data_IF_803964942330
#
_entry.id   IF_803964942330
#
_cell.length_a   1.000
_cell.length_b   1.000
_cell.length_c   1.000
_cell.angle_alpha   90.00
_cell.angle_beta   90.00
_cell.angle_gamma   90.00
#
_symmetry.space_group_name_H-M   'P 1'
#
loop_
_entity.id
_entity.type
_entity.pdbx_description
1 polymer ?
#
# COMPACT_ATOMS: atom_id res chain seq x y z
N UNK A 1 -9.44 -21.75 -3.12
CA UNK A 1 -9.05 -20.28 -2.53
C UNK A 1 -10.08 -19.65 -1.47
N UNK A 2 -9.53 -19.40 -0.72
CA UNK A 2 -10.21 -18.24 0.64
C UNK A 2 -11.02 -17.40 0.38
N UNK A 3 -11.04 -16.90 -1.08
CA UNK A 3 -12.01 -16.25 -1.73
C UNK A 3 -13.54 -17.01 -1.96
N UNK A 4 -14.19 -16.11 -2.19
CA UNK A 4 -15.62 -16.22 -2.96
C UNK A 4 -16.31 -15.47 -3.58
N UNK A 5 -17.22 -15.68 -4.11
CA UNK A 5 -18.32 -15.13 -5.53
C UNK A 5 -19.30 -14.83 -4.69
N UNK A 6 -20.25 -14.00 -5.28
CA UNK A 6 -21.97 -13.26 -4.71
C UNK A 6 -22.27 -14.21 -4.27
N UNK A 7 -21.96 -15.45 -4.77
CA UNK A 7 -23.00 -17.64 -4.60
C UNK A 7 -22.45 -18.37 -3.33
N UNK A 8 -21.23 -17.27 -2.78
CA UNK A 8 -20.21 -18.11 -1.94
C UNK A 8 -19.44 -19.14 -2.15
N UNK A 9 -19.54 -19.51 -3.58
CA UNK A 9 -18.35 -20.36 -4.22
C UNK A 9 -16.74 -20.10 -4.53
N UNK A 10 -16.16 -20.64 -4.92
CA UNK A 10 -14.94 -20.58 -4.66
C UNK A 10 -14.49 -19.16 -6.28
N UNK A 11 -14.09 -17.94 -6.10
CA UNK A 11 -13.80 -16.55 -6.86
C UNK A 11 -13.10 -17.05 -8.11
N UNK A 12 -13.15 -17.56 -9.25
CA UNK A 12 -12.91 -17.70 -10.21
C UNK A 12 -12.44 -16.18 -11.31
N UNK A 13 -12.77 -15.14 -11.35
CA UNK A 13 -12.72 -13.97 -11.35
C UNK A 13 -13.34 -13.00 -10.70
N UNK A 14 -12.72 -11.75 -11.02
CA UNK A 14 -13.16 -10.14 -10.70
C UNK A 14 -13.28 -9.21 -11.74
N UNK A 15 -14.22 -9.02 -11.59
CA UNK A 15 -15.18 -7.83 -12.51
C UNK A 15 -14.42 -6.55 -11.79
N UNK A 16 -13.62 -5.60 -12.54
CA UNK A 16 -13.56 -4.44 -12.44
C UNK A 16 -13.86 -3.85 -13.63
N UNK A 17 -13.89 -2.49 -13.29
CA UNK A 17 -14.52 -1.43 -14.24
C UNK A 17 -13.66 0.12 -14.23
N UNK A 18 -12.62 -0.21 -15.71
CA UNK A 18 -11.40 1.32 -15.01
C UNK A 18 -12.86 2.97 -15.23
N UNK A 19 -12.90 3.05 -13.78
CA UNK A 19 -13.98 4.58 -14.36
C UNK A 19 -13.18 5.66 -13.32
N UNK A 20 -13.01 6.88 -13.62
CA UNK A 20 -12.98 7.61 -15.12
C UNK A 20 -11.95 6.64 -15.57
N UNK A 21 -12.08 6.21 -17.23
CA UNK A 21 -10.91 5.86 -17.98
C UNK A 21 -9.34 6.27 -18.04
N UNK A 22 -9.68 7.77 -17.79
CA UNK A 22 -8.51 8.57 -17.09
C UNK A 22 -7.96 8.59 -16.20
N UNK A 23 -8.17 7.67 -15.00
CA UNK A 23 -7.85 7.21 -13.77
C UNK A 23 -7.44 6.31 -13.88
N UNK A 24 -6.03 6.04 -12.59
CA UNK A 24 -6.40 4.43 -11.63
C UNK A 24 -7.47 3.88 -10.97
N UNK A 25 -8.29 4.02 -11.32
CA UNK A 25 -9.32 3.76 -9.90
C UNK A 25 -10.39 2.84 -10.99
N UNK A 26 -10.79 2.14 -10.16
CA UNK A 26 -11.70 0.64 -10.39
C UNK A 26 -13.08 0.83 -9.78
N UNK A 27 -14.32 0.33 -10.38
CA UNK A 27 -15.16 0.29 -9.64
C UNK A 27 -15.51 -1.49 -9.46
N UNK A 28 -15.55 -2.34 -8.49
CA UNK A 28 -15.65 -3.12 -8.51
C UNK A 28 -17.20 -4.02 -9.23
N UNK A 29 -17.74 -4.83 -10.03
CA UNK A 29 -18.67 -4.86 -10.50
C UNK A 29 -19.74 -5.79 -9.91
N UNK A 30 -18.94 -6.84 -9.57
CA UNK A 30 -19.47 -7.71 -8.77
C UNK A 30 -18.84 -8.02 -7.28
N UNK A 31 -20.12 -8.29 -6.19
CA UNK A 31 -19.34 -8.36 -4.60
C UNK A 31 -18.37 -9.85 -4.73
N UNK A 32 -17.59 -9.16 -3.85
CA UNK A 32 -16.28 -10.75 -3.26
C UNK A 32 -16.27 -10.69 -1.71
N UNK A 33 -15.89 -12.07 -1.27
CA UNK A 33 -16.10 -12.57 -0.25
C UNK A 33 -14.40 -12.91 0.55
N UNK A 34 -14.04 -12.78 1.54
CA UNK A 34 -12.77 -12.99 1.82
C UNK A 34 -13.58 -14.22 3.64
N UNK A 35 -12.37 -15.21 3.57
CA UNK A 35 -13.01 -16.00 4.08
C UNK A 35 -11.94 -16.87 5.27
N UNK A 36 -11.85 -15.92 6.29
CA UNK A 36 -10.32 -16.20 7.32
C UNK A 36 -10.49 -17.61 7.71
N UNK A 37 -9.27 -17.94 7.96
CA UNK A 37 -8.49 -19.33 8.02
C UNK A 37 -8.80 -19.61 9.67
N UNK A 38 -9.15 -20.51 10.29
CA UNK A 38 -9.39 -20.85 11.51
C UNK A 38 -10.30 -20.03 12.05
N UNK A 39 -11.23 -19.27 11.69
CA UNK A 39 -12.56 -18.65 12.22
C UNK A 39 -13.66 -19.48 12.39
N UNK A 40 -14.06 -20.01 13.43
CA UNK A 40 -15.50 -20.85 13.86
C UNK A 40 -16.24 -20.39 14.70
N UNK A 41 -17.59 -19.54 13.85
CA UNK A 41 -17.99 -19.83 12.58
C UNK A 41 -17.27 -19.19 11.86
N UNK A 42 -17.32 -19.72 10.60
CA UNK A 42 -16.67 -19.02 9.16
C UNK A 42 -17.10 -17.68 9.22
N UNK A 43 -16.03 -16.28 9.55
CA UNK A 43 -16.34 -15.23 9.28
C UNK A 43 -16.13 -15.11 7.91
N UNK A 44 -17.38 -14.63 6.86
CA UNK A 44 -16.85 -13.91 5.82
C UNK A 44 -16.77 -11.97 5.43
N UNK A 45 -16.18 -11.79 5.12
CA UNK A 45 -16.07 -10.24 4.78
C UNK A 45 -15.90 -10.07 3.62
N UNK A 46 -16.99 -9.10 3.57
CA UNK A 46 -17.02 -8.81 2.34
C UNK A 46 -17.01 -7.44 1.53
N UNK A 47 -16.57 -7.36 0.39
CA UNK A 47 -16.71 -6.28 -0.94
C UNK A 47 -18.13 -5.88 -1.52
N UNK A 48 -18.73 -4.86 -1.19
CA UNK A 48 -20.02 -4.71 -1.57
C UNK A 48 -19.46 -4.54 -3.08
N UNK A 49 -20.22 -5.21 -4.17
CA UNK A 49 -20.17 -4.19 -5.64
C UNK A 49 -20.15 -2.63 -5.19
N UNK A 50 -19.34 -1.80 -6.40
CA UNK A 50 -19.68 -0.29 -6.30
C UNK A 50 -21.02 -0.26 -6.69
N UNK A 51 -21.14 0.99 -6.71
CA UNK A 51 -22.47 1.44 -7.67
C UNK A 51 -21.99 1.72 -8.84
N UNK A 52 -22.41 1.94 -9.95
CA UNK A 52 -21.81 2.05 -11.31
C UNK A 52 -21.97 3.88 -11.45
N UNK A 53 -20.96 4.66 -11.61
CA UNK A 53 -20.56 6.20 -11.73
C UNK A 53 -19.29 6.70 -12.11
N UNK A 54 -19.58 7.35 -13.47
CA UNK A 54 -18.98 7.92 -14.41
C UNK A 54 -17.85 8.68 -13.37
N UNK A 55 -17.67 9.07 -12.40
CA UNK A 55 -17.12 10.16 -11.44
C UNK A 55 -17.11 10.06 -9.89
N UNK A 56 -16.69 8.30 -9.51
CA UNK A 56 -16.70 7.80 -8.71
C UNK A 56 -15.75 8.75 -7.31
N UNK A 57 -17.49 8.80 -6.24
CA UNK A 57 -16.52 8.95 -5.00
C UNK A 57 -15.68 8.17 -4.22
N UNK A 58 -15.35 8.98 -2.95
CA UNK A 58 -13.84 8.18 -2.50
C UNK A 58 -15.08 6.93 -1.98
N UNK A 59 -14.62 5.52 -1.83
CA UNK A 59 -15.27 4.61 -1.20
C UNK A 59 -16.43 3.69 -2.39
N UNK A 60 -16.21 4.58 -3.58
CA UNK A 60 -16.97 3.79 -4.65
C UNK A 60 -16.35 3.59 -5.57
N UNK A 61 -15.17 3.65 -5.27
CA UNK A 61 -13.87 2.93 -6.59
C UNK A 61 -12.21 2.50 -5.36
N UNK A 62 -11.74 1.45 -5.87
CA UNK A 62 -10.48 1.27 -5.36
C UNK A 62 -9.85 1.49 -6.52
N UNK A 63 -8.28 1.57 -5.79
CA UNK A 63 -7.33 2.17 -6.26
C UNK A 63 -6.11 0.21 -6.72
N UNK A 64 -6.87 -0.80 -6.04
CA UNK A 64 -6.40 -2.22 -6.05
C UNK A 64 -5.04 -1.95 -5.27
N UNK A 65 -4.11 -2.25 -5.84
CA UNK A 65 -2.67 -2.01 -4.81
C UNK A 65 -2.15 -0.47 -4.87
N UNK A 66 -2.11 0.21 -3.91
CA UNK A 66 -1.43 1.68 -3.97
C UNK A 66 0.11 1.47 -3.62
N UNK A 67 0.76 0.99 -4.60
CA UNK A 67 2.43 1.31 -4.51
C UNK A 67 2.85 1.83 -5.08
N UNK A 68 3.58 2.40 -3.97
CA UNK A 68 4.72 3.32 -4.59
C UNK A 68 5.46 2.91 -5.88
N UNK A 69 5.95 4.74 -7.05
CA UNK A 69 6.03 4.52 -7.97
C UNK A 69 7.45 3.40 -8.03
N UNK A 70 8.45 3.51 -6.79
CA UNK A 70 9.55 3.20 -6.92
C UNK A 70 9.35 1.35 -6.83
N UNK A 71 8.27 1.37 -6.41
CA UNK A 71 8.15 0.10 -6.26
C UNK A 71 7.14 -0.99 -7.59
N UNK A 72 7.22 -0.34 -8.72
CA UNK A 72 6.09 -0.55 -9.27
C UNK A 72 6.87 -1.67 -10.21
N UNK A 73 8.25 -1.85 -10.61
CA UNK A 73 9.04 -2.96 -11.24
C UNK A 73 9.25 -3.55 -10.52
N UNK A 74 8.92 -4.18 -9.24
CA UNK A 74 9.05 -5.21 -8.36
C UNK A 74 7.43 -5.83 -7.87
N UNK A 75 5.84 -4.91 -7.41
CA UNK A 75 4.87 -4.96 -7.43
C UNK A 75 4.28 -4.22 -8.37
N UNK A 76 2.85 -5.25 -9.49
CA UNK A 76 2.16 -4.90 -10.36
C UNK A 76 1.30 -4.24 -9.63
N UNK A 77 0.57 -3.43 -9.81
CA UNK A 77 -0.66 -2.62 -9.24
C UNK A 77 -1.79 -4.12 -9.01
N UNK A 78 -1.66 -4.42 -10.03
CA UNK A 78 -3.04 -6.01 -10.60
C UNK A 78 -2.19 -7.08 -9.94
N UNK A 79 -2.97 -8.22 -9.95
CA UNK A 79 -2.20 -9.50 -9.86
C UNK A 79 -3.05 -10.50 -8.86
N UNK A 80 -1.96 -11.43 -8.60
CA UNK A 80 -2.42 -12.39 -7.17
C UNK A 80 -3.09 -11.47 -5.71
N UNK A 81 -2.73 -10.25 -6.12
CA UNK A 81 -3.25 -9.55 -5.05
C UNK A 81 -4.31 -8.68 -4.90
N UNK A 82 -5.12 -8.69 -6.62
CA UNK A 82 -5.89 -7.44 -6.74
C UNK A 82 -7.19 -8.36 -5.49
N UNK A 83 -7.83 -9.92 -5.10
CA UNK A 83 -8.83 -9.74 -4.40
C UNK A 83 -8.59 -8.98 -2.72
N UNK A 84 -7.36 -9.49 -2.42
CA UNK A 84 -7.19 -9.19 -1.12
C UNK A 84 -7.17 -7.19 -1.13
N UNK A 85 -6.58 -6.85 -2.01
CA UNK A 85 -7.00 -5.23 -2.20
C UNK A 85 -7.83 -4.75 -1.80
N UNK A 86 -8.96 -5.33 -2.97
CA UNK A 86 -10.26 -5.02 -3.26
C UNK A 86 -11.01 -4.89 -1.99
N UNK A 87 -10.99 -5.96 -1.02
CA UNK A 87 -11.47 -6.34 0.29
C UNK A 87 -10.95 -5.25 1.54
N UNK A 88 -9.59 -5.40 1.34
CA UNK A 88 -8.59 -3.98 2.56
C UNK A 88 -9.24 -2.73 2.16
N UNK A 89 -9.46 -2.49 0.96
CA UNK A 89 -10.05 -1.10 0.59
C UNK A 89 -11.29 -0.78 1.05
N UNK A 90 -12.57 -2.19 0.83
CA UNK A 90 -13.55 -1.67 1.27
C UNK A 90 -14.02 -2.02 2.67
N UNK A 91 -13.18 -2.61 3.78
CA UNK A 91 -13.08 -2.78 5.48
C UNK A 91 -12.55 -1.35 5.48
N UNK A 92 -11.28 -0.92 4.98
CA UNK A 92 -10.53 0.12 5.62
C UNK A 92 -11.64 1.64 5.46
N UNK A 93 -12.44 1.86 3.91
CA UNK A 93 -13.52 2.24 3.89
C UNK A 93 -14.58 2.84 4.96
N UNK A 94 -15.26 1.18 5.25
CA UNK A 94 -16.53 0.75 6.38
C UNK A 94 -15.76 1.86 7.58
N UNK A 95 -14.62 1.15 8.12
CA UNK A 95 -13.96 1.66 9.17
C UNK A 95 -13.85 3.61 9.01
N UNK A 96 -13.76 3.55 8.01
CA UNK A 96 -13.49 5.51 8.05
C UNK A 96 -14.76 6.15 7.97
N UNK A 97 -15.96 5.35 7.95
CA UNK A 97 -17.28 5.92 7.81
C UNK A 97 -17.72 5.74 8.91
N UNK A 98 -17.16 4.72 10.18
CA UNK A 98 -17.79 4.86 11.74
C UNK A 98 -17.71 5.54 12.10
N UNK A 99 -18.65 5.67 13.58
CA UNK A 99 -18.32 6.84 14.72
C UNK A 99 -17.49 5.99 15.60
N UNK A 100 -16.49 5.13 15.09
CA UNK A 100 -15.47 4.69 16.62
C UNK A 100 -14.69 5.39 16.90
N UNK A 101 -14.41 5.64 18.30
CA UNK A 101 -13.00 5.96 18.70
C UNK A 101 -11.90 5.52 18.08
N UNK A 102 -11.06 6.84 18.00
CA UNK A 102 -9.56 6.43 17.66
C UNK A 102 -8.78 5.26 17.92
N UNK A 103 -9.09 4.76 19.46
CA UNK A 103 -8.37 3.62 19.76
C UNK A 103 -9.00 2.39 19.08
N UNK A 104 -10.68 2.52 18.83
CA UNK A 104 -10.54 0.93 18.88
C UNK A 104 -10.75 1.23 16.93
N UNK A 105 -10.64 2.10 15.88
CA UNK A 105 -11.01 2.41 14.65
C UNK A 105 -9.00 1.67 14.05
N UNK A 106 -8.01 2.26 15.38
CA UNK A 106 -6.84 2.06 15.02
C UNK A 106 -7.28 0.13 15.12
N UNK A 107 -7.46 -0.34 16.14
CA UNK A 107 -7.61 -1.58 16.64
C UNK A 107 -8.11 -2.57 15.52
N UNK A 108 -9.13 -2.12 14.86
CA UNK A 108 -9.89 -2.16 13.70
C UNK A 108 -9.10 -2.48 12.13
N UNK A 109 -8.31 -1.53 12.00
CA UNK A 109 -8.17 -1.10 11.37
C UNK A 109 -6.30 -2.67 11.17
N UNK A 110 -5.86 -2.47 12.51
CA UNK A 110 -4.64 -3.61 12.54
C UNK A 110 -5.24 -4.62 12.17
N UNK A 111 -6.57 -5.10 12.38
CA UNK A 111 -7.51 -6.67 12.24
C UNK A 111 -7.05 -6.78 10.78
N UNK A 112 -7.86 -5.71 10.21
CA UNK A 112 -8.36 -5.58 8.34
C UNK A 112 -6.64 -5.62 7.60
N UNK A 113 -5.52 -5.41 8.63
CA UNK A 113 -4.08 -5.00 7.75
C UNK A 113 -3.60 -6.44 8.22
N UNK A 114 -3.77 -7.05 9.30
CA UNK A 114 -3.62 -8.73 9.41
C UNK A 114 -4.61 -9.85 8.42
N UNK A 115 -5.46 -9.26 8.16
CA UNK A 115 -6.13 -10.25 7.48
C UNK A 115 -5.76 -10.05 5.63
N UNK A 116 -5.67 -8.70 5.50
CA UNK A 116 -4.89 -8.82 4.30
C UNK A 116 -4.07 -9.77 4.22
N UNK A 117 -2.83 -9.40 4.92
CA UNK A 117 -1.70 -10.24 4.60
C UNK A 117 -1.50 -11.45 4.69
N UNK A 118 -2.71 -12.17 5.46
CA UNK A 118 -3.01 -13.24 5.21
C UNK A 118 -3.67 -13.75 3.64
N UNK A 119 -4.89 -13.25 3.30
CA UNK A 119 -5.03 -13.20 1.90
C UNK A 119 -4.43 -13.10 1.24
N UNK A 120 -3.25 -12.34 0.93
CA UNK A 120 -2.12 -12.28 0.19
C UNK A 120 -1.14 -13.66 -0.06
N UNK A 121 -1.17 -14.34 1.23
CA UNK A 121 -0.30 -15.72 1.39
C UNK A 121 -1.12 -16.51 0.96
N UNK A 122 -2.27 -16.54 1.11
CA UNK A 122 -3.22 -17.75 0.91
C UNK A 122 -3.42 -17.89 -0.57
N UNK A 123 -3.34 -16.86 -1.21
CA UNK A 123 -3.55 -15.89 -2.97
C UNK A 123 -2.10 -16.95 -3.44
N UNK A 124 -0.93 -17.15 -2.65
CA UNK A 124 0.52 -17.39 -3.36
C UNK A 124 1.37 -16.09 -3.57
N UNK A 125 0.82 -14.98 -2.79
CA UNK A 125 1.81 -13.57 -2.74
C UNK A 125 3.07 -13.99 -2.00
N UNK A 126 4.20 -13.95 -2.58
CA UNK A 126 5.55 -14.82 -1.99
C UNK A 126 5.25 -13.46 -0.42
N UNK A 127 5.89 -14.64 0.56
CA UNK A 127 6.09 -13.83 1.83
C UNK A 127 6.36 -12.63 1.63
N UNK A 128 7.75 -12.26 1.59
CA UNK A 128 8.69 -11.11 1.41
C UNK A 128 7.32 -9.82 0.94
N UNK A 129 6.61 -9.92 -0.04
CA UNK A 129 6.34 -8.94 -0.80
C UNK A 129 4.89 -8.82 0.07
N UNK A 130 4.06 -10.04 0.75
CA UNK A 130 2.71 -9.76 1.34
C UNK A 130 3.34 -8.81 2.91
N UNK A 131 4.06 -8.88 3.33
CA UNK A 131 5.25 -8.62 4.69
C UNK A 131 5.29 -6.58 3.73
N UNK A 132 5.92 -6.48 3.04
CA UNK A 132 6.11 -5.21 2.32
C UNK A 132 4.84 -4.87 1.98
N UNK A 133 4.46 -5.32 1.43
CA UNK A 133 2.40 -4.71 0.95
C UNK A 133 2.10 -4.26 2.80
N UNK A 134 2.09 -4.94 3.63
CA UNK A 134 1.57 -5.38 5.37
C UNK A 134 1.99 -4.03 5.44
N UNK A 135 3.15 -3.46 5.51
CA UNK A 135 4.23 -2.79 6.42
C UNK A 135 3.68 -1.44 5.51
N UNK A 136 3.33 -1.24 4.51
CA UNK A 136 3.01 0.15 3.60
C UNK A 136 1.85 0.86 4.25
N UNK A 137 0.62 -0.43 4.33
CA UNK A 137 -0.75 -0.18 4.70
C UNK A 137 -1.05 0.03 6.18
N UNK A 138 -0.17 -0.68 7.04
CA UNK A 138 0.33 -0.28 8.17
C UNK A 138 0.49 0.99 8.60
N UNK A 139 1.36 1.59 8.11
CA UNK A 139 2.16 2.87 8.43
C UNK A 139 1.02 3.59 8.32
N UNK A 140 0.44 3.94 6.82
CA UNK A 140 -0.91 4.27 6.25
C UNK A 140 -1.77 4.73 7.03
N UNK A 141 -2.27 3.41 8.41
CA UNK A 141 -3.44 3.49 9.27
C UNK A 141 -3.05 4.69 10.75
N UNK A 142 -2.42 4.96 10.84
CA UNK A 142 -1.45 6.10 11.67
C UNK A 142 -1.80 7.55 11.09
N UNK A 143 -1.22 7.47 9.94
CA UNK A 143 -1.25 8.86 8.92
C UNK A 143 -2.55 9.10 8.90
N UNK A 144 -3.71 8.56 9.11
CA UNK A 144 -5.27 9.10 9.07
C UNK A 144 -5.52 9.20 10.36
N UNK A 145 -5.27 8.72 11.74
CA UNK A 145 -5.71 8.51 12.94
C UNK A 145 -4.96 9.07 14.09
N UNK A 146 -3.86 9.15 13.89
CA UNK A 146 -2.85 9.88 15.17
C UNK A 146 -1.16 10.05 13.68
N UNK A 147 -1.10 11.80 13.44
CA UNK A 147 0.10 12.02 13.09
C UNK A 147 1.00 12.08 13.65
N UNK A 148 1.03 12.43 14.93
CA UNK A 148 2.17 12.13 16.21
C UNK A 148 2.66 10.60 16.35
N UNK A 149 1.79 10.18 16.42
CA UNK A 149 2.90 8.40 16.30
C UNK A 149 2.81 8.06 14.71
N UNK A 150 2.34 8.50 13.37
CA UNK A 150 2.97 8.24 12.89
C UNK A 150 4.59 8.66 12.11
N UNK A 151 4.61 10.20 12.62
CA UNK A 151 5.98 10.99 12.70
C UNK A 151 6.76 9.92 13.55
N UNK A 152 6.47 9.82 14.70
CA UNK A 152 7.62 9.06 15.58
C UNK A 152 8.12 7.82 15.20
N UNK A 153 7.24 6.66 14.62
CA UNK A 153 6.83 5.70 14.03
C UNK A 153 7.87 5.86 12.44
N UNK A 154 8.05 7.13 11.94
CA UNK A 154 8.67 7.08 10.66
C UNK A 154 10.00 7.38 11.09
N UNK A 155 10.36 8.46 11.99
CA UNK A 155 11.54 9.07 12.47
C UNK A 155 12.03 7.73 12.76
N UNK A 156 11.84 6.80 13.83
CA UNK A 156 12.42 5.55 14.27
C UNK A 156 12.66 4.46 12.93
N UNK A 157 11.68 3.96 12.15
CA UNK A 157 12.18 3.63 10.82
C UNK A 157 13.34 3.87 9.71
N UNK A 158 13.12 5.58 10.18
CA UNK A 158 14.46 6.12 9.09
C UNK A 158 15.99 5.79 10.14
N UNK A 159 15.63 6.19 11.09
CA UNK A 159 16.84 5.77 12.16
C UNK A 159 17.16 4.24 11.98
N UNK A 160 16.25 3.48 11.97
CA UNK A 160 16.78 2.02 12.14
C UNK A 160 17.17 1.15 10.43
N UNK A 161 16.41 2.09 9.38
CA UNK A 161 17.10 2.50 8.59
C UNK A 161 18.74 2.36 8.22
N UNK A 162 19.12 3.71 8.47
CA UNK A 162 20.11 4.64 8.36
C UNK A 162 21.15 3.85 9.11
N UNK A 163 20.63 3.44 10.35
CA UNK A 163 22.03 2.09 11.01
C UNK A 163 21.90 0.84 10.60
N UNK A 164 21.02 0.33 9.84
CA UNK A 164 21.34 -0.97 8.99
C UNK A 164 22.41 -0.54 7.59
N UNK A 165 21.86 0.11 6.90
CA UNK A 165 22.69 0.88 6.14
C UNK A 165 24.20 1.43 6.20
N UNK A 166 24.19 1.73 7.32
CA UNK A 166 25.62 2.13 8.15
C UNK A 166 26.33 0.90 8.74
N UNK A 167 25.49 -0.10 9.29
CA UNK A 167 25.99 -1.03 10.02
C UNK A 167 26.57 -1.99 8.37
N UNK A 168 25.95 -2.30 7.44
CA UNK A 168 26.39 -3.37 6.72
C UNK A 168 27.56 -2.28 5.96
N UNK A 169 27.72 -1.12 5.46
CA UNK A 169 28.59 -0.16 4.95
C UNK A 169 30.10 -0.97 6.62
N UNK A 170 29.75 -0.67 7.18
CA UNK A 170 30.93 -0.90 8.30
C UNK A 170 31.40 -2.11 8.53
N UNK A 171 30.14 -3.18 8.01
CA UNK A 171 30.69 -4.82 7.91
C UNK A 171 31.37 -5.12 6.51
N UNK A 172 31.10 -4.06 5.72
CA UNK A 172 31.75 -4.51 4.37
C UNK A 172 33.35 -4.03 4.57
N UNK A 173 33.38 -2.75 5.11
CA UNK A 173 34.57 -2.11 5.64
C UNK A 173 35.31 -3.08 6.62
N UNK A 174 35.32 -4.28 7.24
CA UNK A 174 35.18 -4.89 8.54
C UNK A 174 35.76 -4.30 9.56
N UNK A 175 34.71 -3.77 9.61
CA UNK A 175 34.91 -2.96 11.00
C UNK A 175 33.92 -4.11 12.41
N UNK A 176 34.31 -4.22 13.59
CA UNK A 176 34.03 -5.11 14.47
C UNK A 176 32.93 -5.04 14.59
N UNK A 177 32.71 -3.26 14.91
CA UNK A 177 31.67 -2.92 15.77
C UNK A 177 29.98 -3.15 14.71
N UNK A 178 29.94 -3.57 13.69
CA UNK A 178 28.94 -3.78 12.42
C UNK A 178 27.73 -4.60 13.08
N UNK A 179 28.46 -5.40 14.00
CA UNK A 179 27.48 -6.19 14.18
C UNK A 179 26.56 -5.66 15.11
N UNK A 180 26.99 -5.00 16.18
CA UNK A 180 26.62 -4.06 16.98
C UNK A 180 25.29 -3.48 16.70
N UNK A 181 25.88 -2.51 15.39
CA UNK A 181 25.29 -1.40 15.09
C UNK A 181 23.96 -2.40 14.05
N UNK A 182 24.01 -3.66 13.81
CA UNK A 182 23.23 -4.25 12.99
C UNK A 182 22.63 -4.62 13.66
N UNK A 183 22.55 -5.36 15.25
CA UNK A 183 21.77 -5.62 16.04
C UNK A 183 20.80 -4.41 16.54
N UNK A 184 21.11 -2.53 16.57
CA UNK A 184 20.63 -1.59 17.48
C UNK A 184 19.01 -1.60 16.92
N UNK A 185 18.47 -1.85 15.61
CA UNK A 185 17.48 -1.69 15.38
C UNK A 185 16.02 -2.89 15.67
N UNK A 186 16.78 -3.79 15.59
CA UNK A 186 16.26 -5.37 16.15
C UNK A 186 15.92 -5.00 17.71
N UNK A 187 17.19 -4.80 18.60
CA UNK A 187 16.76 -4.39 20.02
C UNK A 187 15.36 -3.62 19.65
N UNK A 188 15.82 -2.19 19.52
CA UNK A 188 15.29 -1.34 19.35
C UNK A 188 13.72 -1.20 19.42
N UNK A 189 13.47 -1.77 18.43
CA UNK A 189 11.83 -2.21 17.71
C UNK A 189 11.24 -2.66 18.76
N UNK A 190 11.86 -3.31 19.92
CA UNK A 190 11.18 -3.96 21.38
C UNK A 190 10.63 -3.02 21.81
N UNK A 191 10.93 -1.73 21.84
CA UNK A 191 10.75 -0.58 22.98
C UNK A 191 9.29 -0.34 21.74
N UNK A 192 9.10 -0.43 20.87
CA UNK A 192 7.54 -0.26 19.75
C UNK A 192 6.41 -1.49 20.32
N UNK A 193 6.78 -2.18 21.21
CA UNK A 193 5.63 -3.06 21.89
C UNK A 193 4.96 -3.94 20.79
N UNK A 194 3.51 -3.77 20.65
CA UNK A 194 2.82 -4.35 19.65
C UNK A 194 3.35 -3.77 18.27
N UNK A 195 3.60 -3.26 17.74
CA UNK A 195 4.82 -2.15 16.86
C UNK A 195 6.22 -2.82 16.35
N UNK A 196 6.48 -4.04 16.72
CA UNK A 196 8.29 -4.12 16.86
C UNK A 196 8.49 -4.87 15.65
N UNK A 197 7.15 -5.45 14.62
CA UNK A 197 7.75 -6.23 13.55
C UNK A 197 7.27 -4.89 12.27
N UNK A 198 6.26 -4.04 12.31
CA UNK A 198 6.31 -3.22 11.16
C UNK A 198 7.99 -2.13 11.41
N UNK A 199 8.68 -1.80 12.79
CA UNK A 199 9.69 -1.33 12.77
C UNK A 199 10.98 -2.23 12.20
N UNK A 200 11.05 -3.31 12.66
CA UNK A 200 11.81 -4.20 11.91
C UNK A 200 11.59 -4.23 10.58
N UNK A 201 10.87 -4.85 10.03
CA UNK A 201 10.40 -4.24 8.25
C UNK A 201 10.46 -3.12 7.92
N UNK A 202 10.12 -2.12 8.19
CA UNK A 202 10.69 -0.66 7.94
C UNK A 202 12.60 -0.27 8.06
N UNK A 203 12.92 -0.94 8.93
CA UNK A 203 14.16 -0.89 8.66
C UNK A 203 14.92 -2.00 8.17
N UNK A 204 14.86 -3.02 8.06
CA UNK A 204 16.12 -4.30 7.20
C UNK A 204 15.04 -4.02 5.69
N UNK A 205 13.54 -4.41 5.41
CA UNK A 205 13.60 -4.66 4.52
C UNK A 205 13.23 -3.24 3.69
N UNK A 206 13.05 -1.87 4.12
CA UNK A 206 13.80 -0.96 3.78
C UNK A 206 15.58 -0.88 3.35
N UNK A 207 16.48 -1.29 4.00
CA UNK A 207 17.70 -1.45 3.45
C UNK A 207 17.78 -2.08 2.80
N UNK A 208 17.38 -3.38 2.37
CA UNK A 208 16.86 -4.14 1.45
C UNK A 208 16.79 -3.83 0.26
N UNK A 209 15.74 -3.19 0.03
CA UNK A 209 15.48 -2.28 -1.16
C UNK A 209 15.70 -1.14 -1.51
N UNK A 210 16.38 -0.21 -0.84
CA UNK A 210 17.26 0.49 -1.04
C UNK A 210 17.94 0.87 -2.18
N UNK A 211 19.08 -0.19 -2.34
CA UNK A 211 19.27 0.04 -3.84
C UNK A 211 18.90 -0.01 -4.64
N UNK A 212 17.59 -0.95 -4.63
CA UNK A 212 17.14 -0.81 -5.79
C UNK A 212 16.26 0.13 -6.00
N UNK A 213 15.44 0.58 -5.09
CA UNK A 213 14.92 2.04 -5.11
C UNK A 213 15.96 3.31 -5.55
N UNK A 214 16.87 2.90 -5.18
CA UNK A 214 18.31 4.01 -5.69
C UNK A 214 17.83 4.00 -7.26
N UNK A 215 18.80 2.91 -7.60
CA UNK A 215 18.60 2.19 -8.87
C UNK A 215 17.53 2.78 -10.06
N UNK A 216 16.19 2.15 -9.60
CA UNK A 216 15.13 2.50 -10.41
C UNK A 216 14.98 3.93 -10.55
N UNK A 217 14.96 5.08 -9.28
CA UNK A 217 14.93 6.06 -9.75
C UNK A 217 15.87 7.09 -10.46
N UNK A 218 17.14 6.70 -10.24
CA UNK A 218 18.29 7.14 -11.22
C UNK A 218 17.77 6.72 -12.89
N UNK A 219 17.36 5.47 -12.78
CA UNK A 219 16.84 5.04 -14.14
C UNK A 219 15.84 5.96 -14.87
N UNK A 220 14.85 6.53 -14.01
CA UNK A 220 13.79 6.57 -14.26
C UNK A 220 13.65 8.44 -14.37
N UNK A 221 14.69 9.26 -13.86
CA UNK A 221 14.67 10.76 -13.98
C UNK A 221 15.18 10.77 -15.30
N UNK A 222 16.00 9.97 -16.43
CA UNK A 222 16.43 10.65 -17.51
C UNK A 222 15.15 10.09 -18.47
N UNK A 223 14.69 9.24 -18.03
CA UNK A 223 13.49 8.83 -18.67
C UNK A 223 12.19 10.21 -18.70
N UNK A 224 12.54 10.91 -17.87
CA UNK A 224 11.23 11.92 -17.38
C UNK A 224 11.64 13.07 -18.22
N UNK A 225 13.22 13.38 -18.02
CA UNK A 225 13.79 14.55 -18.76
C UNK A 225 13.21 14.22 -19.94
N UNK A 226 13.91 12.73 -21.20
CA UNK A 226 13.22 13.07 -22.58
C UNK A 226 12.07 13.23 -22.53
N UNK A 227 11.11 12.57 -21.32
CA UNK A 227 9.47 12.87 -21.75
C UNK A 227 8.96 13.94 -21.84
N UNK A 228 9.72 14.89 -21.17
CA UNK A 228 9.73 16.15 -20.67
C UNK A 228 9.87 17.22 -22.18
N UNK A 229 11.22 16.83 -22.69
CA UNK A 229 11.68 17.53 -23.66
C UNK A 229 10.71 17.26 -24.98
N UNK A 230 10.14 16.15 -25.42
CA UNK A 230 9.55 15.17 -26.30
C UNK A 230 8.11 15.99 -26.46
N UNK A 231 7.40 16.58 -24.73
CA UNK A 231 6.47 17.41 -25.03
C UNK A 231 6.67 18.64 -25.02
N UNK A 232 7.79 18.71 -24.50
CA UNK A 232 7.76 20.47 -24.82
C UNK A 232 8.08 21.05 -26.46
N UNK A 233 8.72 19.84 -27.13
CA UNK A 233 9.54 20.34 -28.32
C UNK A 233 8.52 19.42 -30.02
N UNK A 234 7.83 18.57 -29.36
CA UNK A 234 7.28 17.69 -30.52
C UNK A 234 5.67 17.86 -30.16
N UNK A 235 5.36 17.07 -29.30
CA UNK A 235 3.84 17.11 -28.97
C UNK A 235 3.73 18.48 -27.64
N UNK A 236 2.65 19.44 -27.74
CA UNK A 236 2.33 20.14 -26.67
C UNK A 236 0.71 19.94 -26.70
N UNK A 237 0.75 18.69 -25.33
CA UNK A 237 -0.70 18.57 -25.54
C UNK A 237 -1.55 19.07 -25.44
N UNK A 238 -3.17 19.58 -25.87
CA UNK A 238 -4.42 20.36 -25.44
C UNK A 238 -4.63 20.04 -24.29
N UNK A 239 -4.39 19.44 -23.70
CA UNK A 239 -4.70 19.03 -22.19
C UNK A 239 -3.34 18.29 -21.68
N UNK A 240 -2.93 18.77 -20.17
CA UNK A 240 -1.77 18.17 -19.51
C UNK A 240 -2.98 17.39 -18.92
N UNK A 241 -3.03 15.90 -18.99
CA UNK A 241 -3.49 14.68 -18.19
C UNK A 241 -2.03 14.46 -17.27
N UNK A 242 -2.62 15.15 -16.55
CA UNK A 242 -1.02 15.43 -15.58
C UNK A 242 -1.26 13.80 -15.07
N UNK A 243 0.07 13.42 -14.70
CA UNK A 243 -0.07 12.39 -13.80
C UNK A 243 -0.02 12.79 -12.45
N UNK A 244 -1.30 12.25 -12.01
CA UNK A 244 -1.75 12.76 -10.43
C UNK A 244 -0.89 12.01 -9.20
N UNK A 245 0.35 12.79 -9.34
CA UNK A 245 1.36 12.97 -8.22
C UNK A 245 1.23 13.18 -6.68
N UNK A 246 0.19 12.97 -6.01
CA UNK A 246 0.15 13.96 -4.98
C UNK A 246 -1.47 13.72 -4.42
N UNK A 247 -1.89 14.28 -3.45
CA UNK A 247 -3.34 14.41 -2.95
C UNK A 247 -4.43 15.66 -3.57
N UNK A 248 -5.46 14.81 -4.44
CA UNK A 248 -6.40 15.90 -5.02
C UNK A 248 -6.54 17.02 -4.62
N UNK A 249 -5.84 18.42 -5.75
CA UNK A 249 -6.55 19.26 -5.51
C UNK A 249 -7.89 20.03 -6.06
N UNK A 250 -8.88 19.93 -5.20
CA UNK A 250 -10.06 20.85 -4.76
C UNK A 250 -10.28 21.60 -5.78
N UNK A 251 -9.37 22.65 -6.79
CA UNK A 251 -9.20 23.21 -7.25
C UNK A 251 -10.10 22.99 -8.81
N UNK A 252 -9.46 21.91 -9.02
CA UNK A 252 -9.77 20.99 -10.58
C UNK A 252 -11.42 21.06 -10.77
N UNK A 253 -12.34 20.81 -10.17
CA UNK A 253 -13.39 20.41 -9.89
C UNK A 253 -14.28 22.24 -10.20
N UNK A 254 -13.53 23.25 -10.70
CA UNK A 254 -14.24 24.23 -10.67
C UNK A 254 -14.53 24.52 -12.45
N UNK A 255 -13.63 23.48 -12.89
CA UNK A 255 -13.35 23.99 -14.77
C UNK A 255 -14.21 23.20 -15.57
N UNK A 256 -14.79 22.50 -14.57
CA UNK A 256 -15.85 21.17 -15.87
C UNK A 256 -17.61 21.72 -15.42
N UNK A 257 -17.71 22.70 -15.19
CA UNK A 257 -18.93 23.46 -14.66
C UNK A 257 -19.75 25.17 -15.27
N UNK A 258 -18.74 25.07 -17.31
CA UNK A 258 -18.94 26.04 -17.90
C UNK A 258 -19.03 25.13 -19.44
#
# INVERSE_FOLDING_TARGET
MPFVDSAGRELTSIELGQVPVTAPTFQLRERIGYVEAGTSPQKITWAEAHIPDTAPSPGNRTDLASVPLVFWSLIASYGRQTAAAVVHDSECWRVRQSVLPVVDALAERERIDRAFRLGLRELGVAPFRAWLMWTLVSFERYQKHSIARFIGMLALGILGLALVVGGAILAFSGIPAAAAVLAVPLATSAIGGRHWRLLVWASYAGAFLLPVAVLQVAAYLPYLAIENIVWALVDLPRSKGSPVVGPTDLRNLRRLGN
#
